data_IF_700867669821
#
_entry.id   IF_700867669821
#
_cell.length_a   1.000
_cell.length_b   1.000
_cell.length_c   1.000
_cell.angle_alpha   90.00
_cell.angle_beta   90.00
_cell.angle_gamma   90.00
#
_symmetry.space_group_name_H-M   'P 1'
#
loop_
_entity.id
_entity.type
_entity.pdbx_description
1 polymer ?
#
# COMPACT_ATOMS: atom_id res chain seq x y z
N UNK A 1 14.59 -18.04 45.79
CA UNK A 1 12.91 -17.36 45.13
C UNK A 1 12.41 -18.35 44.16
N UNK A 2 11.63 -18.57 44.59
CA UNK A 2 10.54 -19.82 44.68
C UNK A 2 10.40 -20.01 42.64
N UNK A 3 10.58 -22.07 42.89
CA UNK A 3 10.83 -22.01 41.39
C UNK A 3 9.45 -21.78 40.48
N UNK A 4 8.38 -22.15 41.11
CA UNK A 4 6.79 -21.01 40.46
C UNK A 4 6.84 -19.22 39.82
N UNK A 5 7.88 -19.02 40.71
CA UNK A 5 8.36 -17.30 40.57
C UNK A 5 9.30 -17.17 39.18
N UNK A 6 10.14 -18.40 39.49
CA UNK A 6 11.22 -18.69 37.85
C UNK A 6 10.42 -19.14 36.68
N UNK A 7 9.43 -20.04 36.53
CA UNK A 7 8.55 -20.56 35.85
C UNK A 7 7.74 -19.85 35.21
N UNK A 8 6.78 -18.78 36.14
CA UNK A 8 5.93 -17.26 35.25
C UNK A 8 6.90 -16.49 34.84
N UNK A 9 8.55 -16.06 35.46
CA UNK A 9 9.16 -15.39 34.78
C UNK A 9 9.28 -15.52 33.39
N UNK A 10 10.03 -16.65 33.06
CA UNK A 10 10.40 -17.30 31.65
C UNK A 10 9.55 -17.80 30.68
N UNK A 11 7.89 -18.06 31.53
CA UNK A 11 6.85 -18.05 30.58
C UNK A 11 6.35 -16.56 29.97
N UNK A 12 6.72 -15.68 30.78
CA UNK A 12 6.45 -14.10 30.59
C UNK A 12 7.09 -13.61 29.52
N UNK A 13 8.55 -14.05 29.60
CA UNK A 13 9.36 -13.76 28.55
C UNK A 13 9.07 -13.90 27.49
N UNK A 14 9.15 -15.69 27.38
CA UNK A 14 8.63 -15.98 26.15
C UNK A 14 7.83 -15.06 25.20
N UNK A 15 6.57 -14.95 25.41
CA UNK A 15 5.28 -14.50 25.47
C UNK A 15 5.70 -12.94 24.75
N UNK A 16 6.58 -12.24 25.62
CA UNK A 16 6.95 -11.05 25.33
C UNK A 16 7.79 -11.07 23.73
N UNK A 17 8.89 -12.07 24.09
CA UNK A 17 9.80 -11.81 22.39
C UNK A 17 8.26 -12.31 21.31
N UNK A 18 7.99 -13.61 21.71
CA UNK A 18 6.76 -13.69 20.43
C UNK A 18 5.87 -12.60 19.90
N UNK A 19 5.65 -12.16 20.79
CA UNK A 19 4.52 -10.74 20.52
C UNK A 19 5.45 -9.89 19.44
N UNK A 20 6.64 -9.33 19.84
CA UNK A 20 7.87 -8.26 19.88
C UNK A 20 8.02 -8.97 18.37
N UNK A 21 7.85 -10.52 18.03
CA UNK A 21 8.78 -11.20 16.52
C UNK A 21 7.16 -11.19 15.99
N UNK A 22 6.22 -11.45 16.39
CA UNK A 22 4.90 -10.79 16.02
C UNK A 22 4.62 -9.12 15.11
N UNK A 23 5.04 -8.80 15.90
CA UNK A 23 4.55 -7.32 15.57
C UNK A 23 5.37 -6.59 14.57
N UNK A 24 6.85 -7.32 14.51
CA UNK A 24 7.95 -6.28 13.93
C UNK A 24 8.38 -6.85 12.83
N UNK A 25 7.96 -8.75 12.78
CA UNK A 25 8.79 -9.46 12.06
C UNK A 25 7.90 -10.19 10.55
N UNK A 26 6.80 -10.19 11.38
CA UNK A 26 6.08 -10.97 10.60
C UNK A 26 5.01 -9.51 9.96
N UNK A 27 5.27 -9.54 8.63
CA UNK A 27 4.57 -9.15 7.38
C UNK A 27 3.07 -9.11 7.78
N UNK A 28 2.10 -7.74 8.15
CA UNK A 28 0.43 -7.94 8.02
C UNK A 28 0.47 -8.77 6.53
N UNK A 29 -0.48 -9.86 7.06
CA UNK A 29 -0.80 -10.75 5.64
C UNK A 29 -1.40 -9.84 4.70
N UNK A 30 -1.09 -9.47 3.53
CA UNK A 30 -1.48 -8.46 2.31
C UNK A 30 -2.68 -9.08 1.80
N UNK A 31 -3.67 -8.94 3.00
CA UNK A 31 -5.16 -9.39 1.74
C UNK A 31 -5.80 -8.01 1.31
N UNK A 32 -5.75 -8.45 -0.02
CA UNK A 32 -6.53 -7.51 -0.94
C UNK A 32 -6.68 -6.07 -0.41
N UNK A 33 -6.28 -5.08 -1.09
CA UNK A 33 -6.64 -3.82 -0.11
C UNK A 33 -8.13 -3.25 -0.21
N UNK A 34 -8.98 -2.92 0.59
CA UNK A 34 -9.86 -2.82 1.10
C UNK A 34 -10.68 -1.95 -0.41
N UNK A 35 -9.67 -0.86 -0.98
CA UNK A 35 -10.31 -0.46 -2.00
C UNK A 35 -9.35 -0.06 -2.74
N UNK A 36 -9.71 0.45 -3.65
CA UNK A 36 -8.26 1.05 -5.13
C UNK A 36 -8.55 2.53 -5.28
N UNK A 37 -7.59 3.31 -5.36
CA UNK A 37 -7.91 4.72 -5.50
C UNK A 37 -7.30 4.72 -7.02
N UNK A 38 -8.20 5.64 -7.74
CA UNK A 38 -7.81 5.87 -8.77
C UNK A 38 -7.03 7.57 -9.39
N UNK A 39 -6.01 7.60 -9.69
CA UNK A 39 -5.67 9.28 -9.96
C UNK A 39 -5.30 9.27 -11.45
N UNK A 40 -6.46 10.05 -12.02
CA UNK A 40 -6.06 10.11 -13.34
C UNK A 40 -4.88 11.67 -13.57
N UNK A 41 -4.13 11.50 -14.61
CA UNK A 41 -3.17 12.59 -14.94
C UNK A 41 -3.39 13.25 -16.11
N UNK A 42 -3.46 14.50 -15.88
CA UNK A 42 -3.51 15.19 -17.23
C UNK A 42 -2.92 16.53 -17.37
N UNK A 43 -1.75 16.63 -18.40
CA UNK A 43 -0.81 17.91 -18.55
C UNK A 43 -1.39 18.98 -18.20
N UNK A 44 -2.53 19.66 -18.14
CA UNK A 44 -3.00 20.53 -17.57
C UNK A 44 -3.27 20.66 -16.27
N UNK A 45 -2.79 19.89 -15.34
CA UNK A 45 -2.76 19.47 -13.71
C UNK A 45 -1.49 19.97 -13.33
N UNK A 46 -1.68 21.57 -13.06
CA UNK A 46 -0.69 21.99 -12.39
C UNK A 46 -0.77 22.38 -10.88
N UNK A 47 -1.83 21.39 -10.06
CA UNK A 47 -1.62 21.00 -8.67
C UNK A 47 -1.19 19.57 -8.46
N UNK A 48 -0.82 18.72 -9.79
CA UNK A 48 -0.31 17.36 -9.27
C UNK A 48 0.76 17.50 -8.33
N UNK A 49 1.55 17.83 -7.83
CA UNK A 49 2.71 18.11 -7.16
C UNK A 49 2.29 17.36 -5.44
N UNK A 50 1.16 18.76 -5.53
CA UNK A 50 0.52 19.07 -3.74
C UNK A 50 -0.56 17.91 -3.72
N UNK A 51 -1.12 17.49 -4.84
CA UNK A 51 -2.28 16.19 -4.67
C UNK A 51 -1.04 14.92 -4.27
N UNK A 52 -0.42 14.84 -5.26
CA UNK A 52 0.64 13.83 -4.45
C UNK A 52 1.06 13.71 -3.23
N UNK A 53 1.43 14.95 -2.77
CA UNK A 53 1.71 14.91 -1.20
C UNK A 53 0.45 15.10 -0.38
N UNK A 54 -0.74 15.00 -0.48
CA UNK A 54 -1.62 15.05 0.15
C UNK A 54 -2.27 13.42 -0.22
N UNK A 55 -1.66 12.43 -0.76
CA UNK A 55 -1.96 11.47 -1.27
C UNK A 55 -1.03 10.40 -0.07
N UNK A 56 0.58 10.82 -0.20
CA UNK A 56 1.15 10.32 0.25
C UNK A 56 1.50 10.39 2.06
N UNK A 57 0.37 11.01 2.51
CA UNK A 57 -0.10 11.84 4.17
C UNK A 57 -1.46 11.13 4.02
N UNK A 58 -1.91 10.11 3.31
CA UNK A 58 -3.10 9.18 3.25
C UNK A 58 -2.55 7.84 3.04
N UNK A 59 -1.84 7.52 2.23
CA UNK A 59 -1.02 5.78 1.80
C UNK A 59 -0.52 5.28 3.04
N UNK A 60 -1.32 4.45 4.15
CA UNK A 60 -0.89 3.56 4.92
C UNK A 60 -1.09 2.36 4.67
N UNK A 61 -0.55 1.79 2.87
CA UNK A 61 -0.32 0.54 2.55
C UNK A 61 -1.42 -0.31 2.47
N UNK A 62 -3.08 0.31 2.94
CA UNK A 62 -4.27 -0.70 2.83
C UNK A 62 -5.13 -0.30 1.33
N UNK A 63 -4.17 0.69 0.53
CA UNK A 63 -5.27 1.01 -0.96
C UNK A 63 -3.69 0.47 -1.88
N UNK A 64 -4.43 -0.04 -2.79
CA UNK A 64 -3.78 0.08 -4.16
C UNK A 64 -4.16 1.82 -4.84
N UNK A 65 -2.94 1.96 -4.98
CA UNK A 65 -3.08 3.71 -5.94
C UNK A 65 -2.95 3.50 -7.19
N UNK A 66 -3.60 3.27 -8.24
CA UNK A 66 -3.40 3.11 -9.72
C UNK A 66 -3.07 4.72 -10.38
N UNK A 67 -2.00 5.29 -10.45
CA UNK A 67 -1.98 6.23 -11.34
C UNK A 67 -2.36 6.49 -12.72
N UNK A 68 -2.90 6.95 -13.37
CA UNK A 68 -3.53 6.30 -14.72
C UNK A 68 -3.29 8.06 -15.70
N UNK A 69 -1.71 7.80 -16.96
CA UNK A 69 -1.88 8.72 -17.28
C UNK A 69 -2.59 8.79 -18.80
N UNK A 70 -3.34 10.01 -19.06
CA UNK A 70 -4.20 10.28 -20.28
C UNK A 70 -3.53 11.46 -21.00
N UNK A 71 -2.73 12.08 -20.40
CA UNK A 71 -2.20 13.03 -21.29
C UNK A 71 -1.07 13.68 -20.45
N UNK A 72 -0.34 12.75 -19.83
CA UNK A 72 0.62 13.25 -18.45
C UNK A 72 1.78 14.20 -19.58
N UNK A 73 2.38 15.01 -18.91
CA UNK A 73 3.83 15.36 -19.91
C UNK A 73 5.03 14.51 -18.45
N UNK A 74 5.84 15.04 -19.82
CA UNK A 74 7.49 13.86 -19.25
C UNK A 74 7.69 14.40 -17.69
N UNK A 75 7.41 15.20 -17.33
CA UNK A 75 7.81 15.67 -16.07
C UNK A 75 7.07 15.21 -14.90
N UNK A 76 5.70 15.65 -15.28
CA UNK A 76 4.52 14.82 -14.07
C UNK A 76 4.57 13.74 -14.29
N UNK A 77 4.98 12.62 -15.52
CA UNK A 77 5.40 11.15 -14.80
C UNK A 77 6.86 10.66 -14.07
N UNK A 78 7.69 11.98 -14.32
CA UNK A 78 9.01 11.68 -13.25
C UNK A 78 8.47 12.02 -12.44
N UNK A 79 7.92 12.32 -11.75
CA UNK A 79 7.11 12.84 -10.18
C UNK A 79 6.06 11.90 -9.94
N UNK A 80 5.56 11.28 -10.78
CA UNK A 80 4.38 9.95 -10.53
C UNK A 80 5.48 8.44 -9.94
N UNK A 81 6.07 8.87 -11.08
CA UNK A 81 7.86 7.89 -10.36
C UNK A 81 8.34 7.35 -9.10
N UNK A 82 8.69 8.76 -9.56
CA UNK A 82 9.74 9.05 -7.89
C UNK A 82 8.35 8.70 -6.64
N UNK A 83 6.91 9.24 -6.89
CA UNK A 83 6.09 8.61 -5.78
C UNK A 83 5.76 7.17 -5.68
N UNK A 84 5.80 6.96 -6.49
CA UNK A 84 5.69 4.86 -6.75
C UNK A 84 6.45 4.61 -5.99
N UNK A 85 8.05 4.94 -6.39
CA UNK A 85 8.92 4.24 -5.91
C UNK A 85 8.82 4.17 -4.50
N UNK A 86 8.22 4.91 -3.39
CA UNK A 86 8.05 5.04 -2.05
C UNK A 86 6.78 4.69 -1.80
N UNK A 87 5.87 4.48 -2.70
CA UNK A 87 4.55 3.48 -2.49
C UNK A 87 4.40 2.12 -2.37
N UNK A 88 4.85 1.52 -2.40
CA UNK A 88 4.65 -0.12 -2.83
C UNK A 88 3.53 -0.88 -3.46
N UNK A 89 2.38 -0.24 -3.08
CA UNK A 89 1.13 -0.35 -3.75
C UNK A 89 0.40 0.21 -4.69
N UNK A 90 1.84 1.51 -5.35
CA UNK A 90 1.65 1.83 -5.98
C UNK A 90 1.62 1.78 -7.59
N UNK A 91 1.05 1.85 -8.70
CA UNK A 91 1.13 1.31 -10.20
C UNK A 91 0.88 2.37 -11.00
N UNK A 92 1.63 2.67 -11.82
CA UNK A 92 1.24 3.68 -13.01
C UNK A 92 1.11 3.04 -14.23
N UNK A 93 -0.39 3.28 -14.98
CA UNK A 93 -0.97 2.78 -16.07
C UNK A 93 -1.06 3.66 -17.38
N UNK A 94 -0.84 3.52 -18.49
CA UNK A 94 -1.88 3.71 -19.60
C UNK A 94 -3.44 3.98 -19.23
N UNK A 95 -4.07 5.10 -19.49
CA UNK A 95 -5.60 5.28 -19.49
C UNK A 95 -5.99 3.51 -20.78
N UNK A 96 -5.63 3.04 -21.55
CA UNK A 96 -6.02 2.39 -22.60
C UNK A 96 -5.79 0.53 -21.23
N UNK A 97 -4.88 0.33 -20.43
CA UNK A 97 -4.48 -0.41 -19.18
C UNK A 97 -5.37 -0.54 -18.19
N UNK A 98 -5.88 0.89 -17.87
CA UNK A 98 -7.08 0.92 -16.69
C UNK A 98 -7.74 0.36 -16.20
N UNK A 99 -8.93 0.26 -17.80
CA UNK A 99 -9.99 -0.40 -17.32
C UNK A 99 -9.63 -2.08 -17.09
N UNK A 100 -8.56 -3.17 -18.14
CA UNK A 100 -7.91 -4.28 -17.77
C UNK A 100 -7.59 -4.16 -16.00
N UNK A 101 -6.86 -3.62 -15.31
CA UNK A 101 -6.43 -3.35 -14.44
C UNK A 101 -7.56 -3.25 -13.45
N UNK A 102 -8.49 -2.38 -13.72
CA UNK A 102 -9.86 -2.63 -12.77
C UNK A 102 -10.71 -3.71 -12.65
N UNK A 103 -10.34 -4.73 -13.68
CA UNK A 103 -11.34 -5.74 -13.83
C UNK A 103 -10.47 -6.63 -13.20
N UNK A 104 -9.11 -6.70 -13.23
CA UNK A 104 -8.22 -8.03 -12.32
C UNK A 104 -8.27 -7.41 -10.68
N UNK A 105 -8.20 -6.28 -10.39
CA UNK A 105 -8.04 -5.80 -8.83
C UNK A 105 -9.81 -6.27 -8.77
N UNK A 106 -10.90 -5.63 -9.04
CA UNK A 106 -12.43 -5.65 -8.75
C UNK A 106 -12.68 -7.19 -9.11
N UNK A 107 -12.45 -8.01 -9.80
CA UNK A 107 -12.62 -9.48 -10.32
C UNK A 107 -12.83 -10.10 -8.74
N UNK A 108 -14.33 -10.22 -8.73
CA UNK A 108 -14.75 -10.83 -7.37
C UNK A 108 -15.05 -12.24 -8.03
N UNK A 109 -13.80 -13.38 -7.76
CA UNK A 109 -13.94 -14.70 -7.98
C UNK A 109 -15.13 -15.23 -7.55
N UNK A 110 -15.33 -15.81 -9.01
CA UNK A 110 -16.89 -16.28 -8.88
C UNK A 110 -16.53 -17.40 -8.35
N UNK A 111 -17.47 -17.15 -6.46
CA UNK A 111 -17.79 -18.41 -5.93
C UNK A 111 -18.08 -19.51 -6.60
N UNK A 112 -17.27 -20.73 -6.71
CA UNK A 112 -17.17 -21.80 -7.73
C UNK A 112 -17.35 -22.80 -5.89
#
# INVERSE_FOLDING_TARGET
MDITMIIAGAVLAFIAAAEVICVFLLPARRVSPLYAAVLPVFAEDALLPQRLDVLALHSGGRTSLIIADFTATEEQLVLCRQFCSNEPDCVIVKADELEKILLKTFAIPAKV
#
